data_IF_769057515897
#
_entry.id   IF_769057515897
#
_cell.length_a   1.000
_cell.length_b   1.000
_cell.length_c   1.000
_cell.angle_alpha   90.00
_cell.angle_beta   90.00
_cell.angle_gamma   90.00
#
_symmetry.space_group_name_H-M   'P 1'
#
loop_
_entity.id
_entity.type
_entity.pdbx_description
1 polymer ?
#
# COMPACT_ATOMS: atom_id res chain seq x y z
N UNK A 1 -7.18 9.67 -17.07
CA UNK A 1 -6.31 8.31 -17.05
C UNK A 1 -6.99 7.81 -15.37
N UNK A 2 -6.77 6.68 -15.34
CA UNK A 2 -7.19 6.24 -13.55
C UNK A 2 -5.94 6.28 -13.19
N UNK A 3 -6.16 7.71 -12.06
CA UNK A 3 -5.26 7.68 -11.11
C UNK A 3 -4.60 6.13 -10.48
N UNK A 4 -3.55 5.93 -9.74
CA UNK A 4 -3.29 4.52 -8.88
C UNK A 4 -2.82 4.74 -7.93
N UNK A 5 -3.98 4.11 -6.58
CA UNK A 5 -3.36 4.71 -5.13
C UNK A 5 -2.75 3.43 -5.07
N UNK A 6 -1.37 3.52 -4.68
CA UNK A 6 -0.69 2.74 -3.64
C UNK A 6 -0.71 3.28 -2.18
N UNK A 7 -0.62 2.04 -1.42
CA UNK A 7 -0.55 1.46 -0.23
C UNK A 7 1.22 1.13 0.14
N UNK A 8 1.95 1.91 1.07
CA UNK A 8 2.93 1.45 1.60
C UNK A 8 2.97 1.41 3.02
N UNK A 9 3.46 -0.33 3.46
CA UNK A 9 3.37 -0.87 4.87
C UNK A 9 4.87 -1.02 5.11
N UNK A 10 5.05 -0.47 6.76
CA UNK A 10 6.07 -0.75 7.24
C UNK A 10 6.09 -2.06 7.62
N UNK A 11 6.82 -2.55 8.06
CA UNK A 11 6.45 -3.67 9.10
C UNK A 11 7.69 -3.48 10.25
N UNK A 12 7.59 -4.17 10.92
CA UNK A 12 8.13 -4.35 12.64
C UNK A 12 9.63 -4.57 12.52
N UNK A 13 10.46 -5.53 11.52
CA UNK A 13 11.45 -5.81 10.95
C UNK A 13 12.19 -4.82 10.38
N UNK A 14 11.76 -3.62 9.75
CA UNK A 14 12.17 -2.96 9.11
C UNK A 14 12.17 -2.70 7.43
N UNK A 15 11.15 -3.88 7.18
CA UNK A 15 10.96 -4.29 5.79
C UNK A 15 9.73 -3.23 5.18
N UNK A 16 9.74 -3.02 3.88
CA UNK A 16 8.81 -1.88 3.59
C UNK A 16 8.32 -2.80 2.13
N UNK A 17 6.97 -2.34 2.39
CA UNK A 17 6.06 -3.68 1.03
C UNK A 17 4.78 -2.20 0.45
N UNK A 18 5.00 -2.24 -0.89
CA UNK A 18 4.75 -1.28 -1.39
C UNK A 18 3.42 -2.07 -2.42
N UNK A 19 2.45 -1.95 -2.52
CA UNK A 19 1.40 -2.44 -3.36
C UNK A 19 0.55 -1.50 -3.90
N UNK A 20 -0.32 -1.55 -5.28
CA UNK A 20 -0.87 -0.73 -5.90
C UNK A 20 -2.69 -1.16 -5.46
N UNK A 21 -3.71 -0.44 -5.34
CA UNK A 21 -5.02 -0.83 -4.69
C UNK A 21 -5.63 -0.04 -5.43
N UNK A 22 -7.15 -0.56 -5.25
CA UNK A 22 -8.03 0.48 -5.56
C UNK A 22 -8.84 1.17 -5.18
N UNK A 23 -9.87 1.65 -5.25
CA UNK A 23 -10.18 3.29 -4.35
C UNK A 23 -10.93 2.21 -3.68
N UNK A 24 -12.09 0.82 -4.06
CA UNK A 24 -12.79 0.51 -3.42
C UNK A 24 -11.70 -1.02 -1.97
N UNK A 25 -10.53 -1.09 -2.54
CA UNK A 25 -9.66 -1.75 -1.52
C UNK A 25 -9.02 -0.62 -1.14
N UNK A 26 -8.66 0.39 -0.92
CA UNK A 26 -8.52 1.56 -0.22
C UNK A 26 -9.57 1.71 1.13
N UNK A 27 -10.55 1.88 0.55
CA UNK A 27 -11.82 2.02 1.86
C UNK A 27 -12.14 0.97 2.77
N UNK A 28 -12.14 -0.49 2.05
CA UNK A 28 -11.77 -1.63 3.02
C UNK A 28 -10.64 -2.08 3.77
N UNK A 29 -9.43 -1.73 3.41
CA UNK A 29 -8.26 -1.79 4.23
C UNK A 29 -8.16 -1.37 5.36
N UNK A 30 -8.70 -0.03 5.49
CA UNK A 30 -8.53 0.88 6.74
C UNK A 30 -9.14 0.30 7.93
N UNK A 31 -10.37 -0.47 7.54
CA UNK A 31 -10.78 -1.33 8.73
C UNK A 31 -10.79 -2.39 8.94
N UNK A 32 -10.47 -2.98 7.56
CA UNK A 32 -9.35 -4.64 7.96
C UNK A 32 -8.23 -5.00 8.73
N UNK A 33 -7.17 -3.80 8.31
CA UNK A 33 -6.05 -3.91 8.86
C UNK A 33 -6.56 -3.77 10.26
N UNK A 34 -7.01 -2.75 10.53
CA UNK A 34 -7.16 -2.64 12.18
C UNK A 34 -7.94 -3.74 13.20
N UNK A 35 -8.81 -4.46 12.25
CA UNK A 35 -10.18 -5.44 13.18
C UNK A 35 -9.53 -6.99 12.77
N UNK A 36 -8.55 -7.49 11.52
CA UNK A 36 -8.52 -9.17 11.81
C UNK A 36 -6.63 -8.82 11.85
N UNK A 37 -6.21 -10.18 12.74
CA UNK A 37 -4.60 -10.58 11.93
C UNK A 37 -4.43 -10.88 10.78
N UNK A 38 -4.68 -10.86 9.37
CA UNK A 38 -4.55 -11.42 8.87
C UNK A 38 -5.46 -10.48 7.37
N UNK A 39 -4.76 -9.94 6.09
CA UNK A 39 -5.41 -9.45 5.42
C UNK A 39 -4.87 -9.69 4.07
N UNK A 40 -5.40 -9.54 3.13
CA UNK A 40 -5.19 -9.97 1.29
C UNK A 40 -5.09 -8.97 0.93
N UNK A 41 -4.18 -8.33 0.50
CA UNK A 41 -3.75 -7.16 -0.69
C UNK A 41 -2.96 -7.70 -1.66
N UNK A 42 -3.67 -7.03 -3.24
CA UNK A 42 -2.96 -7.53 -4.45
C UNK A 42 -2.60 -8.90 -4.29
N UNK A 43 -3.11 -10.16 -3.37
CA UNK A 43 -2.69 -11.78 -3.34
C UNK A 43 -1.75 -11.66 -3.10
N UNK A 44 -0.98 -10.75 -1.92
CA UNK A 44 -0.04 -11.08 -0.76
C UNK A 44 -1.50 -11.15 0.47
N UNK A 45 -0.75 -12.24 1.27
CA UNK A 45 -1.19 -12.40 2.63
C UNK A 45 -0.68 -11.51 3.77
N UNK A 46 -0.86 -10.54 4.57
CA UNK A 46 -0.39 -9.63 5.46
C UNK A 46 -0.89 -10.10 6.13
N UNK A 47 0.18 -10.39 7.80
CA UNK A 47 -0.14 -10.21 8.99
C UNK A 47 -0.21 -8.66 9.57
N UNK A 48 -1.73 -8.37 10.25
CA UNK A 48 -1.19 -6.91 10.27
C UNK A 48 -0.62 -7.09 12.30
N UNK A 49 -0.44 -7.43 12.74
CA UNK A 49 0.42 -7.79 13.96
C UNK A 49 1.73 -6.96 14.16
N UNK A 50 2.36 -7.68 12.21
CA UNK A 50 3.83 -7.66 11.92
C UNK A 50 3.85 -5.91 11.74
N UNK A 51 2.59 -4.82 11.19
CA UNK A 51 2.74 -3.37 10.93
C UNK A 51 2.60 -2.40 11.49
N UNK A 52 3.99 -1.94 12.04
CA UNK A 52 4.51 -0.50 12.25
C UNK A 52 3.26 0.98 12.39
N UNK A 53 3.46 0.63 10.98
CA UNK A 53 2.25 1.81 10.04
C UNK A 53 2.45 1.27 8.98
N UNK A 54 1.16 2.56 8.86
CA UNK A 54 0.95 2.15 6.78
C UNK A 54 0.28 3.71 6.50
N UNK A 55 0.53 3.91 5.04
CA UNK A 55 0.57 5.19 4.32
C UNK A 55 -0.28 5.32 2.99
N UNK A 56 -1.41 5.88 2.38
CA UNK A 56 -1.60 5.92 0.92
C UNK A 56 -1.21 6.93 0.19
N UNK A 57 -1.25 6.58 -0.76
CA UNK A 57 -0.98 7.56 -1.63
C UNK A 57 -1.35 7.90 -3.33
N UNK A 58 -1.19 8.51 -3.68
CA UNK A 58 -1.88 8.39 -5.46
C UNK A 58 -0.41 8.83 -6.01
N UNK A 59 -0.33 7.76 -7.21
CA UNK A 59 0.58 8.14 -8.06
C UNK A 59 0.13 8.61 -9.60
N UNK A 60 0.47 10.11 -9.61
CA UNK A 60 -0.20 10.76 -10.75
C UNK A 60 0.22 9.36 -11.91
N UNK A 61 -1.06 8.99 -12.87
CA UNK A 61 -0.46 7.85 -14.42
C UNK A 61 -0.04 9.52 -15.51
N UNK A 62 1.47 9.00 -14.96
CA UNK A 62 2.75 9.20 -16.02
C UNK A 62 2.66 10.77 -16.24
N UNK A 63 3.79 11.29 -15.99
CA UNK A 63 4.80 11.95 -16.13
C UNK A 63 6.15 10.93 -15.92
N UNK A 64 6.76 10.30 -17.03
CA UNK A 64 7.96 9.78 -17.09
C UNK A 64 9.00 9.88 -15.71
N UNK A 65 8.52 8.37 -15.11
CA UNK A 65 9.66 8.40 -13.83
C UNK A 65 10.57 7.78 -14.38
N UNK A 66 11.71 8.58 -14.78
CA UNK A 66 13.04 8.22 -15.42
C UNK A 66 13.87 9.44 -15.91
N UNK A 67 14.32 10.80 -15.73
CA UNK A 67 15.29 11.33 -16.10
C UNK A 67 16.44 12.01 -15.26
N UNK A 68 17.40 11.46 -14.80
CA UNK A 68 18.91 11.46 -13.89
C UNK A 68 18.04 12.74 -13.13
N UNK A 69 19.07 12.08 -11.75
CA UNK A 69 19.56 13.19 -10.95
C UNK A 69 21.02 13.28 -11.04
N UNK A 70 21.45 14.09 -11.77
CA UNK A 70 22.38 14.34 -12.10
C UNK A 70 22.91 15.59 -11.62
#
# INVERSE_FOLDING_TARGET
>A
MEETTVIAIHFTDGEVLELGITEEEFERLDGEITSNPWVEIDGNTINTATIKYFWFYEIPADEEAGEEAL
#
